data_IF_664451973987
#
_entry.id   IF_664451973987
#
_cell.length_a   1.000
_cell.length_b   1.000
_cell.length_c   1.000
_cell.angle_alpha   90.00
_cell.angle_beta   90.00
_cell.angle_gamma   90.00
#
_symmetry.space_group_name_H-M   'P 1'
#
loop_
_entity.id
_entity.type
_entity.pdbx_description
1 polymer ?
#
# COMPACT_ATOMS: atom_id res chain seq x y z
N UNK A 1 9.93 10.28 -1.70
CA UNK A 1 8.62 9.71 -2.50
C UNK A 1 8.49 8.38 -3.04
N UNK A 2 8.33 7.08 -1.86
CA UNK A 2 8.47 5.53 -2.57
C UNK A 2 6.56 5.68 -1.61
N UNK A 3 5.93 6.09 -1.00
CA UNK A 3 4.73 5.86 -0.42
C UNK A 3 3.97 6.37 -1.13
N UNK A 4 4.10 7.12 -2.99
CA UNK A 4 2.73 7.23 -3.39
C UNK A 4 3.41 6.23 -4.65
N UNK A 5 4.22 6.04 -5.01
CA UNK A 5 4.24 4.52 -6.00
C UNK A 5 3.47 3.26 -5.28
N UNK A 6 3.84 3.33 -4.09
CA UNK A 6 3.04 2.12 -3.39
C UNK A 6 1.77 2.22 -3.13
N UNK A 7 1.08 3.61 -2.83
CA UNK A 7 0.47 3.71 -3.21
C UNK A 7 -0.81 3.45 -4.53
N UNK A 8 0.03 4.10 -5.51
CA UNK A 8 0.05 3.42 -6.93
C UNK A 8 -0.60 2.37 -7.11
N UNK A 9 0.36 1.25 -6.91
CA UNK A 9 0.48 0.00 -6.84
C UNK A 9 -0.91 -0.83 -6.43
N UNK A 10 -0.76 -0.18 -4.95
CA UNK A 10 -1.88 -0.91 -4.42
C UNK A 10 -3.29 -0.30 -5.16
N UNK A 11 -3.52 0.73 -5.42
CA UNK A 11 -4.68 1.44 -6.40
C UNK A 11 -4.91 0.35 -8.09
N UNK A 12 -4.15 0.30 -8.34
CA UNK A 12 -3.56 -0.52 -9.68
C UNK A 12 -4.39 -2.05 -9.39
N UNK A 13 -3.52 -2.65 -8.06
CA UNK A 13 -4.36 -4.08 -7.90
C UNK A 13 -5.92 -4.22 -6.97
N UNK A 14 -6.42 -2.95 -6.91
CA UNK A 14 -7.76 -2.96 -6.76
C UNK A 14 -8.25 -2.97 -7.89
N UNK A 15 -8.51 -1.94 -8.40
CA UNK A 15 -9.01 -2.34 -10.28
C UNK A 15 -8.94 -3.22 -10.24
N UNK A 16 -7.82 -4.23 -10.95
CA UNK A 16 -7.41 -4.90 -11.58
C UNK A 16 -8.70 -6.38 -10.90
N UNK A 17 -8.57 -6.15 -9.43
CA UNK A 17 -9.59 -7.07 -8.69
C UNK A 17 -11.32 -7.07 -8.69
N UNK A 18 -11.46 -5.52 -8.66
CA UNK A 18 -12.65 -4.28 -9.32
C UNK A 18 -13.28 -4.94 -10.86
N UNK A 19 -12.22 -5.39 -11.60
CA UNK A 19 -12.58 -5.30 -13.16
C UNK A 19 -14.08 -6.88 -13.21
N UNK A 20 -14.65 -6.66 -14.06
CA UNK A 20 -14.40 -5.65 -15.11
C UNK A 20 -15.00 -4.58 -15.22
N UNK A 21 -16.27 -4.66 -14.51
CA UNK A 21 -17.11 -3.43 -14.15
C UNK A 21 -16.26 -2.66 -13.02
N UNK A 22 -15.73 -1.84 -13.28
CA UNK A 22 -15.00 -0.75 -12.33
C UNK A 22 -16.02 0.25 -11.36
N UNK A 23 -16.59 0.17 -10.48
CA UNK A 23 -17.03 1.64 -9.80
C UNK A 23 -16.62 1.86 -8.55
N UNK A 24 -16.78 3.18 -8.20
CA UNK A 24 -16.54 3.67 -6.28
C UNK A 24 -16.60 2.27 -5.82
N UNK A 25 -17.83 1.46 -5.25
CA UNK A 25 -18.50 0.65 -4.69
C UNK A 25 -17.55 -0.95 -4.78
N UNK A 26 -17.28 -1.26 -6.26
CA UNK A 26 -16.71 -2.52 -6.75
C UNK A 26 -15.08 -2.02 -6.03
N UNK A 27 -14.17 -1.04 -6.71
CA UNK A 27 -13.06 -0.58 -5.60
C UNK A 27 -13.28 -1.10 -4.61
N UNK A 28 -13.75 -0.24 -3.77
CA UNK A 28 -13.90 0.17 -2.38
C UNK A 28 -14.10 -1.72 -1.34
N UNK A 29 -14.99 -2.18 -2.22
CA UNK A 29 -14.84 -3.54 -1.99
C UNK A 29 -14.08 -4.57 -1.90
N UNK A 30 -12.86 -4.38 -3.51
CA UNK A 30 -12.12 -5.29 -3.60
C UNK A 30 -10.89 -4.81 -2.62
N UNK A 31 -10.68 -3.48 -2.03
CA UNK A 31 -9.59 -2.73 -1.10
C UNK A 31 -9.81 -3.59 0.07
N UNK A 32 -11.13 -3.56 0.49
CA UNK A 32 -11.23 -4.04 1.87
C UNK A 32 -11.24 -6.16 1.63
N UNK A 33 -11.30 -6.18 1.02
CA UNK A 33 -11.37 -7.82 0.82
C UNK A 33 -9.68 -8.21 0.36
N UNK A 34 -9.15 -6.83 -0.09
CA UNK A 34 -7.30 -7.36 -0.79
C UNK A 34 -6.30 -8.53 0.42
N UNK A 35 -7.47 -8.59 1.80
CA UNK A 35 -6.45 -9.10 2.89
C UNK A 35 -5.01 -8.86 2.45
N UNK A 36 -4.02 -9.83 3.16
CA UNK A 36 -2.74 -9.58 2.83
C UNK A 36 -2.05 -9.66 1.08
N UNK A 37 -1.29 -8.66 0.88
CA UNK A 37 -0.36 -8.31 -0.14
C UNK A 37 0.61 -7.69 0.15
N UNK A 38 1.77 -8.53 -0.54
CA UNK A 38 2.77 -8.57 -1.09
C UNK A 38 3.47 -7.36 -2.12
N UNK A 39 3.83 -6.17 -1.86
CA UNK A 39 4.54 -5.39 -2.67
C UNK A 39 5.47 -4.64 -3.03
N UNK A 40 6.03 -6.12 -3.18
CA UNK A 40 7.89 -6.66 -3.78
C UNK A 40 8.62 -6.21 -2.84
N UNK A 41 8.19 -7.11 -1.30
CA UNK A 41 8.78 -6.80 0.25
C UNK A 41 7.82 -5.92 1.04
N UNK A 42 6.78 -5.04 0.71
CA UNK A 42 6.23 -4.73 1.59
C UNK A 42 5.13 -5.36 1.60
N UNK A 43 4.83 -5.67 2.79
CA UNK A 43 3.56 -6.68 3.30
C UNK A 43 2.52 -5.33 3.64
N UNK A 44 1.52 -5.49 3.06
CA UNK A 44 0.12 -5.00 3.54
C UNK A 44 -0.90 -5.44 3.89
N UNK A 45 -2.14 -5.58 4.59
CA UNK A 45 -3.14 -6.19 4.79
C UNK A 45 -4.24 -5.36 4.97
N UNK A 46 -5.13 -5.19 3.86
CA UNK A 46 -6.65 -4.11 4.42
C UNK A 46 -7.64 -5.88 4.57
N UNK A 47 -8.89 -5.26 5.48
CA UNK A 47 -10.00 -6.36 5.99
C UNK A 47 -10.59 -4.84 6.09
N UNK A 48 -12.19 -5.75 5.93
CA UNK A 48 -13.59 -4.54 6.61
C UNK A 48 -13.30 -3.70 7.67
N UNK A 49 -12.17 -4.04 8.67
CA UNK A 49 -12.35 -3.96 9.99
C UNK A 49 -11.11 -3.26 10.13
N UNK A 50 -10.04 -3.00 8.98
CA UNK A 50 -8.44 -2.36 8.54
C UNK A 50 -8.53 -1.91 7.67
N UNK A 51 -8.64 -0.56 7.81
CA UNK A 51 -8.11 0.52 6.24
C UNK A 51 -6.96 1.07 6.49
N UNK A 52 -5.96 0.32 7.66
CA UNK A 52 -4.57 0.73 7.67
C UNK A 52 -3.93 -0.14 7.76
N UNK A 53 -3.26 -0.59 6.21
CA UNK A 53 -2.90 -1.78 5.93
C UNK A 53 -1.46 -1.98 5.86
N UNK A 54 -0.44 -0.65 6.27
CA UNK A 54 0.73 -0.68 6.46
C UNK A 54 1.05 -0.59 7.59
N UNK A 55 1.90 -1.32 8.27
CA UNK A 55 2.25 -0.82 9.42
C UNK A 55 4.26 -0.93 9.52
N UNK A 56 4.82 0.28 8.91
CA UNK A 56 6.08 0.32 8.72
C UNK A 56 6.41 1.56 9.16
N UNK A 57 7.58 1.75 10.00
CA UNK A 57 8.69 2.66 10.03
C UNK A 57 9.89 2.22 9.91
N UNK A 58 10.57 3.44 9.43
CA UNK A 58 11.93 3.49 8.91
C UNK A 58 12.63 4.52 9.93
N UNK A 59 13.46 4.43 10.49
CA UNK A 59 14.51 5.79 10.98
C UNK A 59 15.74 5.87 10.17
N UNK A 60 15.50 6.84 10.14
CA UNK A 60 16.87 7.28 9.18
C UNK A 60 17.76 8.61 9.53
N UNK A 61 18.72 8.58 9.38
CA UNK A 61 20.13 9.56 10.33
C UNK A 61 20.60 9.97 9.24
N UNK A 62 20.35 11.50 9.32
CA UNK A 62 21.44 12.26 8.33
C UNK A 62 22.70 13.15 9.24
N UNK A 63 23.91 11.87 8.31
CA UNK A 63 25.33 11.75 8.79
C UNK A 63 25.43 13.64 8.70
N UNK A 64 26.61 14.17 9.49
CA UNK A 64 27.50 15.33 8.66
C UNK A 64 27.71 15.05 7.21
N UNK A 65 28.13 14.11 6.77
CA UNK A 65 28.76 13.89 5.50
C UNK A 65 27.57 14.15 4.39
N UNK A 66 26.31 14.39 4.67
CA UNK A 66 24.93 14.35 4.42
C UNK A 66 24.38 13.13 3.98
N UNK A 67 24.44 11.80 4.00
CA UNK A 67 24.42 10.39 3.65
C UNK A 67 23.59 9.84 4.80
N UNK A 68 22.94 9.34 4.17
CA UNK A 68 21.56 8.72 5.09
C UNK A 68 22.81 7.41 5.81
N UNK A 69 21.88 6.92 7.04
CA UNK A 69 22.30 5.74 7.94
C UNK A 69 20.84 5.51 8.36
N UNK A 70 21.36 4.25 8.14
CA UNK A 70 19.77 3.27 8.69
C UNK A 70 20.38 2.50 10.12
#
# INVERSE_FOLDING_TARGET
>A
MLEGFAAAKVLVEGLRRAAPRITRASLHQALDTLGRYDLGGLALEYTPARHSGLEYADLSIVAANGKFRR
#
